data_IF_557797653832
#
_entry.id   IF_557797653832
#
_cell.length_a   1.000
_cell.length_b   1.000
_cell.length_c   1.000
_cell.angle_alpha   90.00
_cell.angle_beta   90.00
_cell.angle_gamma   90.00
#
_symmetry.space_group_name_H-M   'P 1'
#
loop_
_entity.id
_entity.type
_entity.pdbx_description
1 polymer ?
#
# COMPACT_ATOMS: atom_id res chain seq x y z
N UNK A 1 51.36 21.45 28.70
CA UNK A 1 51.68 21.45 27.57
C UNK A 1 51.06 21.75 25.92
N UNK A 2 50.93 22.96 25.60
CA UNK A 2 50.99 23.63 24.25
C UNK A 2 50.95 23.20 23.49
N UNK A 3 50.58 24.07 22.30
CA UNK A 3 50.98 25.57 21.88
C UNK A 3 49.81 26.33 20.74
N UNK A 4 49.22 26.82 21.10
CA UNK A 4 48.40 28.31 19.67
C UNK A 4 49.68 28.77 19.64
N UNK A 5 49.70 29.15 18.19
CA UNK A 5 48.63 29.85 17.69
C UNK A 5 48.45 30.18 16.29
N UNK A 6 47.35 31.17 15.50
CA UNK A 6 47.14 32.18 14.45
C UNK A 6 47.58 31.82 13.07
N UNK A 7 46.43 31.96 11.98
CA UNK A 7 46.93 31.79 11.04
C UNK A 7 45.78 33.06 10.02
N UNK A 8 46.10 34.68 10.50
CA UNK A 8 45.65 35.72 9.90
C UNK A 8 45.65 36.09 8.43
N UNK A 9 45.41 36.15 7.48
CA UNK A 9 45.43 37.09 6.53
C UNK A 9 43.88 38.11 6.42
N UNK A 10 44.11 39.30 6.22
CA UNK A 10 42.97 40.43 5.87
C UNK A 10 43.35 40.90 3.81
N UNK A 11 42.21 40.79 3.41
CA UNK A 11 41.17 42.10 2.94
C UNK A 11 40.65 41.40 2.04
N UNK A 12 39.55 42.63 2.26
CA UNK A 12 39.08 44.47 1.29
C UNK A 12 39.04 44.16 0.12
N UNK A 13 38.44 45.17 -0.53
CA UNK A 13 37.55 45.82 -0.42
C UNK A 13 36.74 45.39 -1.78
N UNK A 14 35.55 45.48 -1.62
CA UNK A 14 34.51 46.98 -1.67
C UNK A 14 33.20 47.67 -1.66
N UNK A 15 32.55 47.83 -0.69
CA UNK A 15 30.91 48.15 -1.11
C UNK A 15 30.73 48.73 -2.72
N UNK A 16 29.49 49.24 -2.73
CA UNK A 16 28.19 49.41 -1.35
C UNK A 16 26.86 48.77 -2.48
N UNK A 17 25.95 49.31 -1.99
CA UNK A 17 24.55 49.84 -1.37
C UNK A 17 24.11 49.48 -0.39
N UNK A 18 24.09 49.61 1.10
CA UNK A 18 23.13 50.47 1.78
C UNK A 18 22.03 50.40 2.06
N UNK A 19 21.60 49.90 3.22
CA UNK A 19 21.59 49.83 4.73
C UNK A 19 20.53 50.42 5.71
N UNK A 20 19.52 49.78 6.14
CA UNK A 20 18.43 50.04 6.94
C UNK A 20 18.87 51.41 7.53
N UNK A 21 17.14 52.53 8.18
CA UNK A 21 17.31 52.65 9.32
C UNK A 21 16.10 53.49 9.55
N UNK A 22 15.30 53.94 10.43
CA UNK A 22 13.90 54.08 11.01
C UNK A 22 13.40 55.30 10.94
N UNK A 23 12.56 55.46 11.52
CA UNK A 23 11.12 56.72 12.02
C UNK A 23 12.01 58.26 12.44
N UNK A 24 11.82 59.44 12.17
CA UNK A 24 11.92 60.43 13.19
C UNK A 24 11.94 61.79 12.64
N UNK A 25 10.20 62.33 13.28
CA UNK A 25 9.81 63.44 13.54
C UNK A 25 8.98 64.31 12.30
N UNK A 26 8.87 65.42 13.12
CA UNK A 26 7.15 66.08 12.41
C UNK A 26 7.85 67.74 12.27
N UNK A 27 7.40 68.01 10.99
CA UNK A 27 6.01 69.45 11.45
C UNK A 27 5.83 70.29 9.75
N UNK A 28 4.61 70.65 9.58
CA UNK A 28 4.31 71.83 9.19
C UNK A 28 4.94 71.91 7.74
N UNK A 29 3.81 72.50 6.30
CA UNK A 29 1.96 72.58 6.61
C UNK A 29 2.28 73.44 5.25
N UNK A 30 0.69 73.80 4.66
CA UNK A 30 -0.54 73.62 4.56
C UNK A 30 -0.88 73.72 3.36
N UNK A 31 -2.31 73.48 3.05
CA UNK A 31 -3.23 74.47 2.45
C UNK A 31 -4.53 73.53 2.39
N UNK A 32 -5.99 74.59 2.21
CA UNK A 32 -7.06 74.40 2.05
C UNK A 32 -7.95 72.82 2.36
N UNK A 33 -9.27 71.83 2.73
CA UNK A 33 -10.29 72.81 3.39
C UNK A 33 -11.28 72.58 1.92
N UNK A 34 -12.55 72.09 1.85
CA UNK A 34 -13.72 71.34 2.86
C UNK A 34 -14.66 70.29 2.48
N UNK A 35 -14.92 69.75 3.16
CA UNK A 35 -17.03 69.34 3.02
C UNK A 35 -16.82 68.34 2.32
N UNK A 36 -18.24 67.07 1.97
CA UNK A 36 -18.76 66.73 2.79
C UNK A 36 -20.66 65.69 2.58
N UNK A 37 -20.76 64.76 3.21
CA UNK A 37 -21.54 63.39 3.14
C UNK A 37 -22.93 63.07 2.36
N UNK A 38 -23.24 61.85 2.29
CA UNK A 38 -24.30 60.18 2.31
C UNK A 38 -25.68 60.52 1.05
N UNK A 39 -25.45 59.50 1.11
CA UNK A 39 -26.84 58.53 0.59
C UNK A 39 -27.72 58.20 -1.10
N UNK A 40 -28.80 57.42 -1.23
CA UNK A 40 -28.70 56.33 -2.09
C UNK A 40 -30.88 56.09 -3.02
N UNK A 41 -30.87 54.90 -4.15
CA UNK A 41 -32.07 53.94 -4.32
C UNK A 41 -32.74 53.77 -5.80
N UNK A 42 -33.48 52.84 -6.04
CA UNK A 42 -34.93 52.84 -6.86
C UNK A 42 -35.26 51.75 -8.04
N UNK A 43 -35.78 51.29 -8.73
CA UNK A 43 -36.55 50.11 -9.77
C UNK A 43 -37.93 50.63 -10.27
N UNK A 44 -38.47 49.92 -11.51
CA UNK A 44 -38.91 48.65 -12.36
C UNK A 44 -39.26 48.19 -13.16
N UNK A 45 -40.55 47.40 -14.08
CA UNK A 45 -40.61 46.79 -15.07
C UNK A 45 -42.35 46.59 -16.00
N UNK A 46 -42.39 45.82 -16.78
CA UNK A 46 -43.92 45.33 -17.72
C UNK A 46 -44.01 44.51 -18.71
N UNK A 47 -45.56 44.65 -19.27
CA UNK A 47 -45.65 43.73 -20.71
C UNK A 47 -46.35 42.11 -20.80
N UNK A 48 -47.86 42.20 -21.19
CA UNK A 48 -48.13 40.85 -21.43
C UNK A 48 -48.65 40.40 -23.24
N UNK A 49 -48.49 40.87 -23.66
CA UNK A 49 -48.91 40.75 -25.39
C UNK A 49 -49.29 39.37 -26.17
N UNK A 50 -48.58 38.95 -27.00
CA UNK A 50 -48.62 37.86 -27.70
C UNK A 50 -48.16 36.37 -27.22
N UNK A 51 -48.50 36.40 -26.07
CA UNK A 51 -48.33 35.09 -25.18
C UNK A 51 -49.18 34.21 -25.90
N UNK A 52 -48.98 33.06 -26.74
CA UNK A 52 -49.79 31.99 -26.92
C UNK A 52 -48.85 31.20 -27.79
N UNK A 53 -48.22 31.88 -28.69
CA UNK A 53 -47.22 30.97 -29.31
C UNK A 53 -46.32 31.87 -29.34
N UNK A 54 -46.04 33.39 -28.50
CA UNK A 54 -44.54 33.69 -28.38
C UNK A 54 -44.79 33.75 -26.43
N UNK A 55 -45.88 32.82 -26.01
CA UNK A 55 -45.49 31.84 -25.18
C UNK A 55 -44.86 30.85 -24.99
N UNK A 56 -45.96 29.36 -25.75
CA UNK A 56 -45.01 28.75 -26.24
C UNK A 56 -43.65 28.81 -26.76
N UNK A 57 -43.16 29.59 -27.39
CA UNK A 57 -41.74 30.01 -28.02
C UNK A 57 -40.79 30.87 -26.74
N UNK A 58 -41.57 31.77 -26.24
CA UNK A 58 -40.66 31.79 -25.23
C UNK A 58 -41.00 31.15 -23.79
N UNK A 59 -41.67 30.43 -23.61
CA UNK A 59 -41.61 29.32 -22.88
C UNK A 59 -40.30 27.80 -23.09
N UNK A 60 -40.07 27.47 -24.56
CA UNK A 60 -39.37 26.35 -25.19
C UNK A 60 -37.97 27.05 -25.15
N UNK A 61 -38.09 28.73 -24.84
CA UNK A 61 -36.73 29.83 -24.79
C UNK A 61 -36.82 30.25 -23.29
N UNK A 62 -37.65 29.61 -22.83
CA UNK A 62 -37.24 29.87 -21.25
C UNK A 62 -37.19 29.03 -20.18
N UNK A 63 -37.50 27.73 -20.69
CA UNK A 63 -37.11 26.40 -20.51
C UNK A 63 -36.40 25.89 -20.93
N UNK A 64 -36.18 26.43 -22.13
CA UNK A 64 -34.45 26.29 -22.88
C UNK A 64 -33.33 27.25 -22.36
N UNK A 65 -33.73 28.43 -21.67
CA UNK A 65 -32.50 29.23 -21.15
C UNK A 65 -32.78 28.79 -19.57
N UNK A 66 -33.29 28.49 -18.90
CA UNK A 66 -33.31 28.04 -17.34
C UNK A 66 -33.00 26.27 -17.63
N UNK A 67 -32.90 25.68 -18.61
CA UNK A 67 -32.12 24.36 -18.32
C UNK A 67 -30.89 24.94 -18.89
N UNK A 68 -30.59 25.68 -19.91
CA UNK A 68 -29.06 26.42 -19.96
C UNK A 68 -28.22 27.05 -18.77
N UNK A 69 -28.77 27.72 -17.85
CA UNK A 69 -28.66 28.59 -17.39
C UNK A 69 -28.78 27.53 -15.63
N UNK A 70 -29.18 26.31 -15.77
CA UNK A 70 -29.38 25.70 -14.89
C UNK A 70 -28.03 24.71 -15.20
N UNK A 71 -28.21 24.06 -16.47
CA UNK A 71 -26.93 23.63 -16.66
C UNK A 71 -25.55 24.26 -16.30
N UNK A 72 -25.48 25.63 -17.02
CA UNK A 72 -24.15 26.47 -16.83
C UNK A 72 -23.67 26.29 -14.91
N UNK A 73 -25.13 26.87 -14.39
CA UNK A 73 -24.82 26.62 -12.59
C UNK A 73 -24.63 25.41 -12.02
N UNK A 74 -24.81 24.44 -13.26
CA UNK A 74 -24.21 22.99 -12.50
C UNK A 74 -22.89 22.92 -13.29
N UNK A 75 -22.47 23.19 -14.06
CA UNK A 75 -21.14 23.05 -14.80
C UNK A 75 -20.30 24.02 -13.88
N UNK A 76 -20.90 25.29 -13.37
CA UNK A 76 -19.79 25.92 -12.45
C UNK A 76 -19.84 25.37 -11.36
N UNK A 77 -20.79 24.67 -10.35
CA UNK A 77 -20.84 23.81 -9.03
C UNK A 77 -20.11 22.82 -9.65
N UNK A 78 -19.49 21.89 -10.62
CA UNK A 78 -19.09 21.10 -10.70
C UNK A 78 -17.39 21.27 -11.28
N UNK A 79 -16.99 22.55 -11.75
CA UNK A 79 -16.01 22.80 -11.63
C UNK A 79 -15.25 22.94 -10.17
N UNK A 80 -16.30 23.96 -9.74
CA UNK A 80 -15.64 24.20 -8.22
C UNK A 80 -15.51 23.00 -7.23
N UNK A 81 -16.48 22.04 -7.77
CA UNK A 81 -15.84 20.76 -7.48
C UNK A 81 -14.82 19.73 -7.75
N UNK A 82 -14.67 20.59 -9.19
CA UNK A 82 -13.16 20.24 -9.75
C UNK A 82 -11.85 20.82 -9.14
N UNK A 83 -12.31 22.22 -8.92
CA UNK A 83 -10.87 23.49 -8.21
C UNK A 83 -10.42 23.56 -6.80
N UNK A 84 -11.36 23.32 -6.29
CA UNK A 84 -11.37 23.07 -4.70
C UNK A 84 -11.72 22.15 -3.87
N UNK A 85 -10.71 21.58 -3.10
CA UNK A 85 -10.84 19.94 -2.36
C UNK A 85 -11.35 20.58 -0.86
N UNK A 86 -11.93 19.43 -0.48
CA UNK A 86 -12.19 19.25 1.01
C UNK A 86 -10.91 19.96 1.79
N UNK A 87 -9.78 19.23 1.96
CA UNK A 87 -8.81 19.71 2.50
C UNK A 87 -8.25 20.41 2.84
N UNK A 88 -8.82 22.15 1.59
CA UNK A 88 -8.80 23.88 1.57
C UNK A 88 -9.64 24.04 2.83
N UNK A 89 -10.76 23.42 2.59
CA UNK A 89 -11.97 23.98 3.32
C UNK A 89 -11.38 23.77 4.56
N UNK A 90 -10.72 22.40 4.98
CA UNK A 90 -10.12 22.10 7.11
C UNK A 90 -9.23 22.90 6.94
N UNK A 91 -8.14 23.21 6.40
CA UNK A 91 -6.86 23.91 6.64
C UNK A 91 -7.71 25.32 7.16
N UNK A 92 -8.05 25.84 5.85
CA UNK A 92 -9.29 27.03 6.68
C UNK A 92 -9.52 27.61 7.74
N UNK A 93 -10.28 26.36 7.57
CA UNK A 93 -11.03 25.79 9.58
C UNK A 93 -10.33 25.53 10.50
N UNK A 94 -9.04 25.49 10.21
CA UNK A 94 -8.03 25.00 11.34
C UNK A 94 -7.87 23.51 12.05
N UNK A 95 -8.05 22.49 11.24
CA UNK A 95 -8.18 21.70 11.12
C UNK A 95 -6.54 21.01 10.73
N UNK A 96 -5.98 20.04 11.94
CA UNK A 96 -4.22 19.90 11.03
C UNK A 96 -4.47 18.38 10.89
N UNK A 97 -3.36 18.23 9.89
CA UNK A 97 -3.34 16.73 9.07
C UNK A 97 -2.48 15.87 10.30
N UNK A 98 -3.64 14.69 11.00
CA UNK A 98 -2.77 13.30 11.55
C UNK A 98 -2.01 12.42 10.37
N UNK A 99 -0.69 13.06 10.09
CA UNK A 99 0.35 12.69 9.60
C UNK A 99 0.85 11.13 10.30
N UNK A 100 0.06 10.16 11.35
CA UNK A 100 0.12 9.46 11.70
C UNK A 100 -0.35 8.49 11.60
N UNK A 101 -2.10 9.02 11.59
CA UNK A 101 -3.36 7.94 11.37
C UNK A 101 -3.84 8.35 9.82
N UNK A 102 -3.25 9.01 8.54
CA UNK A 102 -3.57 8.98 7.61
C UNK A 102 -3.06 7.94 6.82
N UNK A 103 -3.45 8.00 5.55
CA UNK A 103 -3.11 7.02 4.36
C UNK A 103 -3.33 7.70 2.83
N UNK A 104 -2.81 6.78 1.63
CA UNK A 104 -2.73 7.16 0.49
C UNK A 104 -3.89 7.30 -0.86
N UNK A 105 -5.59 7.10 0.27
CA UNK A 105 -6.51 7.07 -0.06
C UNK A 105 -7.71 7.94 0.70
N UNK A 106 -7.61 8.00 2.37
CA UNK A 106 -8.11 8.82 3.27
C UNK A 106 -7.31 9.51 4.33
N UNK A 107 -6.99 10.66 4.01
CA UNK A 107 -6.65 11.78 4.95
C UNK A 107 -7.31 12.46 6.20
N UNK A 108 -6.57 12.05 7.10
CA UNK A 108 -7.43 12.37 8.35
C UNK A 108 -6.76 13.28 9.11
N UNK A 109 -7.74 14.20 9.38
CA UNK A 109 -7.94 16.00 9.80
C UNK A 109 -8.75 16.03 11.60
N UNK A 110 -7.66 16.82 12.24
CA UNK A 110 -7.84 16.88 13.19
C UNK A 110 -8.03 18.44 13.61
N UNK A 111 -9.07 18.56 14.71
CA UNK A 111 -9.20 19.79 15.48
C UNK A 111 -10.00 19.84 16.69
N UNK A 112 -8.73 19.43 18.11
CA UNK A 112 -9.39 19.31 19.25
C UNK A 112 -9.78 17.88 19.31
N UNK A 113 -11.09 17.72 19.67
CA UNK A 113 -11.58 16.09 19.71
C UNK A 113 -12.37 15.93 18.39
N UNK A 114 -12.40 17.46 17.59
CA UNK A 114 -13.15 16.92 16.05
C UNK A 114 -12.22 16.39 15.28
N UNK A 115 -12.84 15.20 13.96
CA UNK A 115 -11.92 14.10 13.24
C UNK A 115 -13.00 14.48 12.23
N UNK A 116 -12.26 14.04 11.05
CA UNK A 116 -12.68 14.64 9.31
C UNK A 116 -11.66 13.56 8.70
N UNK A 117 -12.36 12.94 7.83
CA UNK A 117 -11.58 12.27 6.94
C UNK A 117 -12.00 12.22 5.38
N UNK A 118 -10.80 12.82 5.04
CA UNK A 118 -10.69 13.29 3.60
C UNK A 118 -10.48 12.21 2.65
N UNK A 119 -11.12 12.21 1.24
CA UNK A 119 -11.03 10.58 0.74
C UNK A 119 -11.05 11.42 -1.17
N UNK A 120 -11.56 10.47 -1.67
CA UNK A 120 -11.51 10.17 -3.33
C UNK A 120 -10.58 11.45 -3.62
N UNK A 121 -8.87 11.34 -3.60
CA UNK A 121 -7.86 12.57 -4.23
C UNK A 121 -8.58 13.88 -3.94
N UNK A 122 -9.20 14.01 -2.77
CA UNK A 122 -9.42 15.58 -1.77
C UNK A 122 -11.03 15.98 -2.54
N UNK A 123 -11.47 15.19 -2.29
CA UNK A 123 -13.02 15.41 -3.57
C UNK A 123 -14.42 15.30 -2.38
N UNK A 124 -13.98 14.20 -1.46
CA UNK A 124 -15.14 13.76 -0.79
C UNK A 124 -14.85 13.55 0.58
N UNK A 125 -15.56 13.46 1.80
CA UNK A 125 -14.97 13.19 3.21
C UNK A 125 -15.96 12.64 3.77
N UNK A 126 -16.06 11.89 5.15
CA UNK A 126 -16.89 11.59 6.21
C UNK A 126 -16.41 11.96 7.72
N UNK A 127 -17.36 12.19 8.21
CA UNK A 127 -17.01 12.38 10.02
C UNK A 127 -16.91 10.72 10.59
N UNK A 128 -15.89 10.19 11.21
CA UNK A 128 -15.84 8.47 11.83
C UNK A 128 -16.61 8.81 13.08
N UNK A 129 -16.98 9.91 13.61
CA UNK A 129 -18.01 9.87 14.69
C UNK A 129 -19.42 10.46 14.86
N UNK A 130 -19.86 10.22 13.14
CA UNK A 130 -20.97 10.52 12.77
C UNK A 130 -21.58 9.50 11.56
N UNK A 131 -22.34 9.79 11.16
CA UNK A 131 -23.20 9.38 9.20
C UNK A 131 -22.62 10.46 8.52
N UNK A 132 -22.24 11.69 8.90
CA UNK A 132 -22.03 13.22 7.98
C UNK A 132 -21.32 12.60 7.09
N UNK A 133 -21.32 12.71 6.07
CA UNK A 133 -20.16 12.58 4.57
C UNK A 133 -20.68 13.33 3.42
N UNK A 134 -19.94 14.04 2.57
CA UNK A 134 -20.24 14.58 1.22
C UNK A 134 -19.33 15.09 0.36
N UNK A 135 -19.51 16.27 -0.16
CA UNK A 135 -18.44 16.89 -0.82
C UNK A 135 -17.82 18.09 -0.18
N UNK A 136 -17.36 18.94 -1.36
CA UNK A 136 -17.02 20.33 -0.67
C UNK A 136 -17.88 21.52 -0.17
N UNK A 137 -18.88 21.28 -0.33
CA UNK A 137 -20.06 21.94 -0.54
C UNK A 137 -20.87 21.36 1.10
N UNK A 138 -20.89 19.99 0.91
CA UNK A 138 -21.25 19.51 2.54
C UNK A 138 -20.32 19.25 3.66
N UNK A 139 -19.20 19.54 3.16
CA UNK A 139 -17.87 19.91 4.42
C UNK A 139 -18.27 21.25 5.18
N UNK A 140 -18.34 22.36 4.03
CA UNK A 140 -18.41 24.17 4.25
C UNK A 140 -20.01 23.56 5.05
N UNK A 141 -21.14 23.20 4.61
CA UNK A 141 -22.13 23.01 5.27
C UNK A 141 -22.23 22.54 6.69
N UNK A 142 -21.14 21.49 7.04
CA UNK A 142 -21.04 20.58 7.93
C UNK A 142 -20.25 21.25 9.36
N UNK A 143 -19.42 22.05 9.11
CA UNK A 143 -18.42 22.54 9.24
C UNK A 143 -18.98 24.06 10.40
N UNK A 144 -19.60 24.76 9.03
CA UNK A 144 -20.22 26.00 9.91
C UNK A 144 -21.54 26.05 10.16
N UNK A 145 -22.38 24.96 10.15
CA UNK A 145 -23.70 25.01 10.02
C UNK A 145 -24.54 26.01 8.99
N UNK A 146 -24.19 25.85 7.75
CA UNK A 146 -24.76 26.98 6.88
C UNK A 146 -25.20 26.19 5.95
N UNK A 147 -26.14 27.10 4.89
CA UNK A 147 -27.09 26.70 4.03
C UNK A 147 -26.56 26.59 2.97
N UNK A 148 -26.46 25.97 1.36
CA UNK A 148 -25.57 25.48 0.30
C UNK A 148 -25.58 26.53 0.04
N UNK A 149 -26.31 27.63 -0.54
CA UNK A 149 -25.63 28.97 -1.15
C UNK A 149 -24.65 29.86 -0.82
N UNK A 150 -24.61 29.95 0.71
CA UNK A 150 -23.32 30.15 1.69
C UNK A 150 -22.45 29.58 1.58
N UNK A 151 -22.51 28.17 1.58
CA UNK A 151 -20.99 27.30 1.48
C UNK A 151 -20.68 27.40 -0.39
N UNK A 152 -21.70 27.30 -0.81
CA UNK A 152 -21.06 27.71 -1.95
C UNK A 152 -20.00 29.24 -2.39
N UNK A 153 -20.84 30.12 -1.94
CA UNK A 153 -19.68 31.15 -2.49
C UNK A 153 -18.58 30.93 -1.44
N UNK A 154 -18.63 30.38 -0.08
CA UNK A 154 -17.65 30.31 0.76
C UNK A 154 -16.63 29.28 0.29
N UNK A 155 -16.76 28.06 -0.29
CA UNK A 155 -15.86 26.95 -1.59
C UNK A 155 -15.73 27.96 -2.81
N UNK A 156 -16.74 28.78 -3.46
CA UNK A 156 -15.79 29.87 -4.34
C UNK A 156 -14.84 30.74 -3.88
N UNK A 157 -14.44 31.24 -2.64
CA UNK A 157 -14.29 32.37 -1.95
C UNK A 157 -12.18 31.12 -2.08
N UNK A 158 -12.51 30.31 -2.15
CA UNK A 158 -11.13 28.83 -1.82
C UNK A 158 -10.45 28.86 -3.50
N UNK A 159 -11.38 29.42 -4.23
CA UNK A 159 -10.87 28.78 -5.26
C UNK A 159 -8.82 29.68 -5.89
N UNK A 160 -8.64 28.89 -5.73
CA UNK A 160 -6.84 29.24 -5.65
C UNK A 160 -5.89 29.40 -5.33
N UNK A 161 -6.97 28.43 -3.75
CA UNK A 161 -6.30 28.76 -2.37
C UNK A 161 -5.06 27.07 -2.44
N UNK A 162 -4.00 28.15 -2.05
CA UNK A 162 -2.43 26.88 -2.45
C UNK A 162 -2.19 26.00 -0.45
N UNK A 163 -2.58 24.85 -1.05
CA UNK A 163 -2.59 24.02 0.15
C UNK A 163 -1.19 23.75 0.98
N UNK A 164 -0.93 23.59 2.25
CA UNK A 164 0.39 24.06 2.53
C UNK A 164 1.44 22.55 2.50
N UNK A 165 0.91 21.72 1.37
CA UNK A 165 1.43 20.57 1.74
C UNK A 165 2.73 20.42 0.44
N UNK A 166 3.49 19.48 0.93
CA UNK A 166 4.40 18.92 -0.09
C UNK A 166 4.04 18.45 -1.53
N UNK A 167 4.33 18.90 -2.73
CA UNK A 167 3.61 18.05 -3.62
C UNK A 167 3.78 16.65 -4.21
N UNK A 168 2.71 15.87 -4.23
CA UNK A 168 2.94 14.37 -4.62
C UNK A 168 1.88 14.45 -6.01
N UNK A 169 3.56 13.99 -7.14
CA UNK A 169 3.45 14.34 -8.75
C UNK A 169 3.56 13.08 -8.90
N UNK A 170 1.90 12.20 -9.36
CA UNK A 170 1.63 10.83 -10.31
C UNK A 170 0.95 10.80 -11.52
N UNK A 171 0.92 10.53 -12.67
CA UNK A 171 0.15 10.93 -13.52
C UNK A 171 -0.86 9.59 -13.83
N UNK A 172 -1.75 9.61 -14.19
CA UNK A 172 -2.51 8.63 -14.93
C UNK A 172 -2.85 8.25 -16.40
N UNK A 173 -2.43 7.35 -17.12
CA UNK A 173 -2.68 6.72 -18.67
C UNK A 173 -4.03 6.30 -19.06
N UNK A 174 -3.96 6.68 -20.18
CA UNK A 174 -5.77 6.91 -20.63
C UNK A 174 -5.79 5.82 -21.98
N UNK A 175 -5.55 4.20 -20.99
CA UNK A 175 -6.03 3.05 -21.93
C UNK A 175 -7.22 2.70 -21.70
N UNK A 176 -7.90 1.70 -22.16
CA UNK A 176 -9.14 0.96 -21.81
C UNK A 176 -8.80 -0.14 -20.87
N UNK A 177 -9.40 -0.65 -20.36
CA UNK A 177 -8.62 -2.46 -19.22
C UNK A 177 -8.26 -3.03 -20.22
N UNK A 178 -7.76 -3.17 -20.56
CA UNK A 178 -6.46 -4.45 -21.26
C UNK A 178 -7.13 -5.48 -20.42
N UNK A 179 -7.23 -6.89 -21.30
CA UNK A 179 -7.95 -7.72 -20.53
C UNK A 179 -6.85 -8.24 -19.30
N UNK A 180 -7.48 -9.23 -18.67
CA UNK A 180 -7.00 -9.65 -17.08
C UNK A 180 -5.47 -10.64 -16.86
N UNK A 181 -6.05 -11.79 -18.34
CA UNK A 181 -5.37 -12.94 -18.99
C UNK A 181 -4.03 -11.96 -19.93
N UNK A 182 -4.39 -11.15 -20.41
CA UNK A 182 -3.21 -10.61 -21.21
C UNK A 182 -2.27 -10.10 -20.56
N UNK A 183 -2.95 -8.96 -19.70
CA UNK A 183 -1.95 -7.74 -18.54
C UNK A 183 -1.05 -9.11 -17.99
N UNK A 184 -1.45 -10.42 -17.48
CA UNK A 184 -1.27 -10.54 -17.19
C UNK A 184 0.29 -11.79 -17.46
N UNK A 185 0.05 -12.09 -18.78
CA UNK A 185 0.75 -13.08 -19.81
C UNK A 185 2.22 -11.77 -20.25
N UNK A 186 1.31 -10.66 -20.39
CA UNK A 186 3.04 -10.00 -20.91
C UNK A 186 3.51 -9.46 -19.69
N UNK A 187 3.13 -9.99 -18.53
CA UNK A 187 4.53 -10.12 -17.35
C UNK A 187 5.31 -11.02 -17.16
N UNK A 188 6.69 -10.91 -16.78
CA UNK A 188 8.03 -11.90 -17.11
C UNK A 188 7.16 -12.47 -15.79
N UNK A 189 7.93 -13.51 -15.24
CA UNK A 189 8.35 -14.21 -14.43
C UNK A 189 9.20 -13.95 -13.18
N UNK A 190 9.62 -13.77 -12.07
CA UNK A 190 10.43 -13.19 -11.25
C UNK A 190 11.85 -14.07 -11.15
N UNK A 191 12.66 -13.12 -11.98
CA UNK A 191 14.21 -13.76 -11.95
C UNK A 191 15.22 -13.67 -11.02
N UNK A 192 16.03 -14.72 -10.67
CA UNK A 192 17.06 -14.15 -9.52
C UNK A 192 17.83 -12.83 -9.68
N UNK A 193 17.57 -12.43 -8.88
CA UNK A 193 17.87 -10.60 -8.71
C UNK A 193 17.29 -9.67 -9.14
N UNK A 194 15.96 -10.15 -9.81
CA UNK A 194 15.37 -8.95 -10.28
C UNK A 194 14.06 -8.59 -8.68
N UNK A 195 13.54 -7.66 -8.52
CA UNK A 195 12.95 -6.69 -7.94
C UNK A 195 12.26 -7.75 -6.99
N UNK A 196 11.04 -8.17 -7.70
CA UNK A 196 10.13 -9.55 -7.08
C UNK A 196 10.94 -10.37 -6.47
N UNK A 197 12.20 -10.71 -6.65
CA UNK A 197 12.79 -12.36 -6.39
C UNK A 197 13.74 -11.83 -5.33
N UNK A 198 14.33 -10.39 -5.05
CA UNK A 198 15.14 -9.72 -3.45
C UNK A 198 14.19 -9.08 -2.77
N UNK A 199 12.77 -8.63 -2.85
CA UNK A 199 11.79 -8.70 -2.43
C UNK A 199 11.41 -9.68 -1.91
N UNK A 200 10.86 -10.99 -1.78
CA UNK A 200 10.59 -12.40 -1.86
C UNK A 200 11.56 -13.11 -1.02
N UNK A 201 12.69 -12.94 -1.47
CA UNK A 201 14.08 -13.73 -1.01
C UNK A 201 14.91 -13.05 0.33
N UNK A 202 14.24 -11.67 0.50
CA UNK A 202 15.76 -11.12 1.39
C UNK A 202 14.36 -10.07 2.57
N UNK A 203 13.31 -9.73 1.67
CA UNK A 203 12.35 -8.58 2.81
C UNK A 203 11.03 -9.65 3.37
N UNK A 204 11.00 -10.66 2.99
CA UNK A 204 9.82 -11.61 2.95
C UNK A 204 10.45 -12.88 3.39
N UNK A 205 12.12 -13.47 3.13
CA UNK A 205 12.72 -14.29 3.46
C UNK A 205 12.55 -15.86 2.84
N UNK A 206 11.22 -15.84 2.14
CA UNK A 206 10.73 -17.05 0.99
C UNK A 206 11.60 -17.87 0.60
N UNK A 207 12.19 -19.00 0.79
CA UNK A 207 13.02 -19.72 0.47
C UNK A 207 12.90 -19.87 -1.04
N UNK A 208 14.06 -20.20 -2.07
CA UNK A 208 14.19 -20.26 -3.44
C UNK A 208 13.87 -21.54 -4.11
N UNK A 209 13.45 -22.26 -2.70
CA UNK A 209 12.55 -23.51 -3.78
C UNK A 209 11.23 -23.64 -4.05
N UNK A 210 10.71 -22.62 -2.93
CA UNK A 210 8.78 -22.10 -2.97
C UNK A 210 8.69 -21.04 -4.03
N UNK A 211 9.92 -19.84 -4.27
CA UNK A 211 9.35 -19.58 -5.58
C UNK A 211 9.65 -19.50 -6.79
N UNK A 212 10.75 -20.86 -6.69
CA UNK A 212 11.00 -21.86 -8.27
C UNK A 212 9.79 -22.21 -8.57
N UNK A 213 9.14 -22.89 -7.19
CA UNK A 213 7.62 -23.68 -7.33
C UNK A 213 6.51 -22.47 -8.01
N UNK A 214 6.23 -21.51 -7.19
CA UNK A 214 5.09 -20.75 -7.83
C UNK A 214 5.66 -20.10 -9.02
N UNK A 215 6.60 -19.96 -9.90
CA UNK A 215 7.33 -19.90 -10.95
C UNK A 215 6.85 -20.44 -12.12
N UNK A 216 7.10 -22.12 -11.53
CA UNK A 216 7.12 -23.27 -12.78
C UNK A 216 5.42 -23.77 -12.65
N UNK A 217 4.72 -23.50 -11.53
CA UNK A 217 3.07 -23.11 -11.49
C UNK A 217 2.47 -22.46 -12.42
N UNK A 218 3.30 -21.52 -12.72
CA UNK A 218 2.73 -20.37 -12.89
C UNK A 218 2.28 -18.82 -12.54
N UNK A 219 1.72 -19.63 -11.32
CA UNK A 219 1.08 -18.66 -10.58
C UNK A 219 1.50 -17.19 -9.81
N UNK A 220 3.09 -16.71 -10.23
CA UNK A 220 3.40 -15.74 -9.82
C UNK A 220 4.22 -14.83 -11.33
N UNK A 221 4.34 -13.81 -11.12
CA UNK A 221 4.39 -12.87 -11.84
C UNK A 221 5.19 -11.39 -10.87
N UNK A 222 6.09 -11.03 -11.54
CA UNK A 222 7.16 -9.57 -11.51
C UNK A 222 6.04 -8.36 -12.41
N UNK A 223 5.71 -7.71 -11.05
CA UNK A 223 5.03 -6.29 -11.68
C UNK A 223 5.48 -4.90 -11.48
N UNK A 224 5.12 -3.89 -11.56
CA UNK A 224 5.99 -2.58 -11.86
C UNK A 224 6.70 -2.53 -10.16
N UNK A 225 7.62 -1.90 -10.28
CA UNK A 225 8.60 -1.19 -9.29
C UNK A 225 9.25 -2.70 -8.62
N UNK A 226 9.18 -3.76 -9.42
CA UNK A 226 9.74 -5.28 -8.52
C UNK A 226 8.67 -5.57 -7.54
N UNK A 227 7.37 -5.29 -7.66
CA UNK A 227 6.32 -5.87 -7.32
C UNK A 227 6.04 -7.34 -7.35
N UNK A 228 5.63 -8.55 -6.28
CA UNK A 228 5.54 -9.89 -7.00
C UNK A 228 4.15 -9.58 -7.06
N UNK A 229 3.51 -9.96 -7.92
CA UNK A 229 1.69 -10.52 -8.44
C UNK A 229 1.84 -11.73 -8.51
N UNK A 230 0.81 -12.34 -7.41
CA UNK A 230 0.49 -13.17 -7.12
C UNK A 230 -1.00 -14.00 -7.70
N UNK A 231 -1.09 -14.64 -8.50
CA UNK A 231 -2.44 -15.34 -9.68
C UNK A 231 -3.57 -15.82 -8.58
N UNK A 232 -4.94 -15.07 -8.62
CA UNK A 232 -5.81 -16.15 -8.45
C UNK A 232 -6.84 -16.72 -9.65
N UNK A 233 -6.89 -17.80 -9.31
CA UNK A 233 -7.35 -18.38 -10.57
C UNK A 233 -8.63 -19.25 -10.53
N UNK A 234 -9.79 -19.42 -11.71
CA UNK A 234 -11.10 -19.87 -11.32
C UNK A 234 -11.07 -20.95 -11.36
N UNK A 235 -12.21 -21.68 -12.02
CA UNK A 235 -12.23 -23.69 -11.68
C UNK A 235 -11.76 -24.21 -12.83
N UNK A 236 -11.60 -23.48 -13.92
CA UNK A 236 -10.93 -23.62 -15.36
C UNK A 236 -9.35 -23.21 -15.11
N UNK A 237 -8.87 -22.97 -14.41
CA UNK A 237 -7.34 -22.57 -14.60
C UNK A 237 -7.06 -21.02 -14.57
N UNK A 238 -8.22 -20.24 -15.39
CA UNK A 238 -7.62 -18.74 -15.67
C UNK A 238 -7.72 -18.08 -15.00
N UNK A 239 -6.47 -17.27 -15.33
CA UNK A 239 -6.19 -16.08 -14.58
C UNK A 239 -6.83 -15.17 -14.54
N UNK A 240 -7.63 -14.71 -13.35
CA UNK A 240 -9.00 -13.92 -13.55
C UNK A 240 -8.61 -12.30 -12.15
N UNK A 241 -7.55 -12.80 -11.41
CA UNK A 241 -7.00 -11.45 -11.07
C UNK A 241 -5.78 -11.61 -10.44
N UNK A 242 -4.79 -11.04 -9.75
CA UNK A 242 -3.68 -11.36 -8.58
C UNK A 242 -3.86 -10.54 -7.47
N UNK A 243 -2.99 -10.69 -6.33
CA UNK A 243 -2.62 -9.71 -5.33
C UNK A 243 -1.69 -9.10 -5.99
N UNK A 244 -1.03 -7.69 -5.68
CA UNK A 244 -0.26 -7.02 -5.41
C UNK A 244 0.71 -6.83 -4.45
N UNK A 245 2.04 -7.05 -4.14
CA UNK A 245 2.58 -6.77 -3.18
C UNK A 245 4.20 -6.34 -3.06
N UNK A 246 4.70 -5.25 -2.56
CA UNK A 246 6.10 -4.63 -2.54
C UNK A 246 6.41 -4.36 -1.64
N UNK A 247 7.20 -3.74 -1.48
CA UNK A 247 7.69 -3.22 0.61
C UNK A 247 6.92 -2.25 1.04
N UNK A 248 6.16 -1.25 0.00
CA UNK A 248 5.43 -0.18 0.49
C UNK A 248 3.94 -0.12 -0.49
N UNK A 249 4.24 -1.08 -1.02
CA UNK A 249 2.68 -1.57 -2.21
C UNK A 249 2.19 -2.40 -1.24
N UNK A 250 0.66 -2.59 -1.20
CA UNK A 250 -0.14 -3.43 -1.21
C UNK A 250 -1.97 -3.26 -2.41
N UNK A 251 -1.74 -4.01 -3.21
CA UNK A 251 -3.35 -4.16 -3.72
C UNK A 251 -3.69 -5.19 -4.49
N UNK A 252 -4.58 -5.01 -5.31
CA UNK A 252 -5.31 -6.31 -6.28
C UNK A 252 -5.75 -5.66 -7.03
N UNK A 253 -5.25 -6.54 -8.65
CA UNK A 253 -5.42 -6.32 -9.68
C UNK A 253 -6.81 -5.33 -10.19
N UNK A 254 -6.34 -4.14 -10.76
CA UNK A 254 -7.49 -3.55 -11.43
C UNK A 254 -8.51 -3.92 -11.96
N UNK A 255 -9.89 -3.87 -12.06
CA UNK A 255 -10.77 -4.88 -12.85
C UNK A 255 -10.65 -6.98 -12.56
N UNK A 256 -9.77 -6.99 -11.60
CA UNK A 256 -9.73 -8.59 -11.56
C UNK A 256 -10.35 -9.11 -10.70
N UNK A 257 -10.87 -9.95 -10.14
CA UNK A 257 -11.94 -10.58 -9.16
C UNK A 257 -11.34 -11.66 -8.09
N UNK A 258 -11.58 -11.50 -7.08
CA UNK A 258 -10.68 -12.14 -6.08
C UNK A 258 -11.96 -13.78 -5.91
N UNK A 259 -10.78 -14.66 -6.69
CA UNK A 259 -10.96 -16.12 -6.30
C UNK A 259 -10.56 -16.46 -5.52
N UNK A 260 -9.34 -17.69 -5.60
CA UNK A 260 -8.50 -18.05 -5.10
C UNK A 260 -6.74 -17.96 -5.48
N UNK A 261 -5.61 -17.62 -5.00
CA UNK A 261 -4.67 -18.03 -5.34
C UNK A 261 -4.38 -19.37 -4.43
N UNK A 262 -3.38 -20.22 -5.47
CA UNK A 262 -3.60 -21.47 -5.21
C UNK A 262 -1.53 -21.60 -5.22
N UNK A 263 -1.00 -22.69 -4.99
CA UNK A 263 -0.04 -23.32 -4.79
C UNK A 263 0.70 -25.12 -4.15
N UNK A 264 0.65 -25.96 -5.09
CA UNK A 264 0.89 -27.36 -5.17
C UNK A 264 0.01 -28.10 -5.77
N UNK A 265 -0.04 -28.90 -5.87
CA UNK A 265 -1.42 -29.94 -6.65
C UNK A 265 -2.21 -29.98 -6.12
N UNK A 266 -3.85 -30.08 -7.45
CA UNK A 266 -4.69 -29.34 -7.43
C UNK A 266 -5.78 -30.28 -7.20
N UNK A 267 -5.40 -31.72 -7.02
CA UNK A 267 -5.82 -32.83 -6.49
C UNK A 267 -5.55 -33.00 -4.82
N UNK A 268 -4.67 -32.21 -4.56
CA UNK A 268 -4.25 -32.75 -2.87
C UNK A 268 -5.78 -32.77 -1.92
N UNK A 269 -5.75 -33.50 -1.17
CA UNK A 269 -6.41 -33.70 -0.02
C UNK A 269 -6.64 -32.93 0.99
N UNK A 270 -5.48 -32.51 1.50
CA UNK A 270 -5.30 -31.25 2.32
C UNK A 270 -5.26 -29.55 1.44
N UNK A 271 -6.34 -28.81 2.13
CA UNK A 271 -6.47 -27.71 1.82
C UNK A 271 -5.90 -26.57 3.08
N UNK A 272 -4.89 -25.46 2.94
CA UNK A 272 -4.29 -24.79 3.69
C UNK A 272 -4.97 -23.45 3.05
N UNK A 273 -5.75 -22.54 3.61
CA UNK A 273 -6.45 -21.59 3.58
C UNK A 273 -5.57 -20.49 4.55
N UNK A 274 -4.95 -19.47 3.45
CA UNK A 274 -4.09 -18.04 4.30
C UNK A 274 -4.42 -16.82 3.89
N UNK A 275 -4.62 -15.91 4.57
CA UNK A 275 -5.42 -13.95 4.06
C UNK A 275 -4.38 -13.86 3.14
N UNK A 276 -2.52 -14.41 2.84
CA UNK A 276 -2.19 -13.74 1.61
C UNK A 276 -1.63 -14.82 1.04
N UNK A 277 -0.87 -14.67 -0.31
CA UNK A 277 0.17 -15.34 -0.99
C UNK A 277 1.45 -15.46 -0.62
N UNK A 278 1.39 -14.47 0.53
CA UNK A 278 2.96 -14.60 1.09
C UNK A 278 2.53 -15.57 2.29
N UNK A 279 1.57 -15.86 2.45
CA UNK A 279 1.96 -17.04 3.98
C UNK A 279 1.48 -18.32 3.64
N UNK A 280 0.44 -18.40 2.49
CA UNK A 280 0.83 -19.67 1.81
C UNK A 280 1.84 -20.26 0.99
N UNK A 281 2.78 -18.95 0.98
CA UNK A 281 4.45 -19.71 0.64
C UNK A 281 5.03 -20.00 2.20
N UNK A 282 4.80 -19.03 3.47
CA UNK A 282 5.65 -19.11 3.94
C UNK A 282 5.23 -20.20 4.90
N UNK A 283 3.99 -20.51 4.97
CA UNK A 283 3.33 -21.94 5.88
C UNK A 283 3.80 -23.16 4.84
N UNK A 284 3.94 -22.97 3.43
CA UNK A 284 4.95 -24.03 2.40
C UNK A 284 6.17 -24.09 3.08
N UNK A 285 6.93 -23.28 3.22
CA UNK A 285 8.00 -23.04 3.91
C UNK A 285 8.70 -23.90 5.22
N UNK A 286 7.56 -23.30 6.15
CA UNK A 286 7.93 -24.15 7.51
C UNK A 286 7.15 -25.37 7.23
N UNK A 287 6.43 -26.11 6.52
CA UNK A 287 6.02 -27.54 6.84
C UNK A 287 6.93 -28.41 5.40
N UNK A 288 7.81 -27.75 4.42
CA UNK A 288 8.59 -28.42 3.63
C UNK A 288 7.52 -28.69 2.62
N UNK A 289 8.31 -30.05 1.73
CA UNK A 289 8.31 -30.83 1.28
C UNK A 289 6.69 -31.55 0.61
N UNK A 290 5.29 -31.22 1.29
CA UNK A 290 4.22 -31.81 1.85
C UNK A 290 3.65 -32.36 0.32
N UNK A 291 3.85 -33.12 -0.01
CA UNK A 291 2.78 -33.43 -1.11
C UNK A 291 1.34 -33.60 -1.67
N UNK A 292 1.09 -33.86 -0.52
CA UNK A 292 -0.78 -33.84 -0.32
C UNK A 292 -1.45 -32.42 0.15
N UNK A 293 -0.94 -31.20 0.14
CA UNK A 293 -0.92 -30.01 0.65
C UNK A 293 -1.04 -29.01 -0.13
N UNK A 294 -2.18 -28.41 -0.71
CA UNK A 294 -2.44 -27.63 -1.69
C UNK A 294 -2.77 -25.70 -0.89
N UNK A 295 -1.85 -25.16 -0.57
CA UNK A 295 -1.96 -23.66 -0.19
C UNK A 295 -2.58 -22.60 -0.78
N UNK A 296 -3.94 -22.11 -0.35
CA UNK A 296 -4.58 -21.32 -1.36
C UNK A 296 -4.50 -19.51 0.14
N UNK A 297 -4.86 -18.87 -0.70
CA UNK A 297 -5.21 -17.36 -0.47
C UNK A 297 -6.19 -16.76 -0.71
N UNK A 298 -6.95 -16.59 -0.16
CA UNK A 298 -8.36 -15.41 -0.05
C UNK A 298 -8.03 -13.77 -0.77
N UNK A 299 -6.70 -13.39 -1.09
CA UNK A 299 -6.21 -12.11 -1.11
C UNK A 299 -6.74 -10.90 -0.24
N UNK A 300 -6.31 -11.34 1.00
CA UNK A 300 -6.84 -10.23 2.37
C UNK A 300 -8.19 -9.59 2.20
N UNK A 301 -8.86 -10.51 2.17
CA UNK A 301 -10.45 -10.42 2.21
C UNK A 301 -11.22 -11.50 1.34
N UNK A 302 -12.82 -11.74 2.17
CA UNK A 302 -13.38 -12.60 1.96
C UNK A 302 -14.53 -12.16 0.91
N UNK A 303 -14.46 -12.72 -0.17
CA UNK A 303 -15.83 -12.26 -1.51
C UNK A 303 -16.78 -13.31 -1.66
N UNK A 304 -17.93 -13.39 -2.45
CA UNK A 304 -18.78 -14.71 -2.64
C UNK A 304 -17.83 -15.03 -3.77
N UNK A 305 -17.56 -14.92 -4.68
CA UNK A 305 -16.30 -15.86 -5.60
C UNK A 305 -15.41 -16.42 -5.18
N UNK A 306 -14.89 -16.25 -3.69
CA UNK A 306 -13.40 -17.05 -3.07
C UNK A 306 -14.48 -18.17 -2.21
N UNK A 307 -15.60 -17.42 -1.47
CA UNK A 307 -16.45 -18.67 -0.89
C UNK A 307 -16.60 -19.61 -1.48
N UNK A 308 -17.65 -19.47 -2.98
CA UNK A 308 -17.60 -20.49 -4.19
C UNK A 308 -16.89 -21.55 -4.41
N UNK A 309 -15.42 -20.92 -4.55
CA UNK A 309 -13.96 -21.80 -5.12
C UNK A 309 -13.89 -22.41 -4.21
N UNK A 310 -14.07 -22.06 -2.56
CA UNK A 310 -13.66 -23.00 -1.41
C UNK A 310 -15.19 -24.21 -0.79
N UNK A 311 -16.39 -23.33 -1.44
CA UNK A 311 -16.56 -24.82 -1.69
C UNK A 311 -16.58 -25.78 -2.72
N UNK A 312 -15.97 -25.45 -4.08
CA UNK A 312 -16.58 -26.49 -5.44
C UNK A 312 -15.08 -27.04 -4.76
N UNK A 313 -13.95 -26.75 -3.96
CA UNK A 313 -12.41 -27.07 -3.16
C UNK A 313 -13.14 -28.07 -2.63
N UNK A 314 -14.14 -28.08 -1.92
CA UNK A 314 -14.21 -28.89 -0.42
C UNK A 314 -15.38 -30.55 -0.64
N UNK A 315 -15.72 -30.55 -1.53
CA UNK A 315 -17.06 -31.54 -2.13
C UNK A 315 -16.26 -32.98 -2.44
N UNK A 316 -15.04 -32.86 -2.51
CA UNK A 316 -13.89 -34.19 -2.60
C UNK A 316 -14.02 -34.96 -0.84
N UNK A 317 -14.27 -36.18 -1.27
CA UNK A 317 -14.08 -37.09 -0.14
C UNK A 317 -12.76 -37.16 0.68
N UNK A 318 -12.98 -37.28 1.93
CA UNK A 318 -11.87 -37.50 2.16
C UNK A 318 -10.59 -36.45 2.72
N UNK A 319 -11.44 -35.04 2.40
CA UNK A 319 -10.45 -33.78 2.30
C UNK A 319 -10.26 -33.02 3.48
N UNK A 320 -9.07 -32.99 3.86
CA UNK A 320 -9.32 -31.85 5.23
C UNK A 320 -9.36 -30.53 5.21
N UNK A 321 -9.82 -29.79 5.14
CA UNK A 321 -10.04 -28.37 4.95
C UNK A 321 -9.15 -27.42 6.27
N UNK A 322 -8.37 -26.88 6.21
CA UNK A 322 -7.37 -26.03 7.36
C UNK A 322 -7.47 -24.93 6.93
N UNK A 323 -7.94 -23.94 8.32
CA UNK A 323 -8.07 -23.06 8.14
C UNK A 323 -6.65 -22.45 9.03
N UNK A 324 -5.48 -21.57 8.20
CA UNK A 324 -4.57 -21.37 8.31
C UNK A 324 -4.23 -20.18 8.29
N UNK A 325 -5.57 -18.84 9.19
CA UNK A 325 -5.61 -17.73 9.13
C UNK A 325 -4.85 -17.25 10.13
N UNK A 326 -4.46 -15.86 10.24
CA UNK A 326 -3.64 -14.83 10.86
C UNK A 326 -4.13 -15.07 12.44
N UNK A 327 -3.07 -14.39 13.13
CA UNK A 327 -3.29 -14.49 14.58
C UNK A 327 -4.63 -13.45 15.15
N UNK A 328 -5.53 -13.10 14.51
CA UNK A 328 -6.23 -12.03 14.83
C UNK A 328 -7.44 -12.37 14.73
N UNK A 329 -8.38 -11.53 15.04
CA UNK A 329 -9.65 -11.29 15.12
C UNK A 329 -10.77 -11.89 13.68
N UNK A 330 -10.11 -10.93 12.83
CA UNK A 330 -10.69 -11.07 10.90
C UNK A 330 -10.12 -12.56 10.72
N UNK A 331 -8.61 -12.93 10.84
CA UNK A 331 -7.99 -14.46 11.33
C UNK A 331 -9.31 -15.26 11.65
N UNK A 332 -9.74 -15.29 12.76
CA UNK A 332 -10.58 -15.65 13.76
C UNK A 332 -11.89 -16.09 12.90
N UNK A 333 -12.45 -15.19 12.53
CA UNK A 333 -13.96 -14.80 11.29
C UNK A 333 -13.63 -16.05 10.14
N UNK A 334 -12.65 -15.61 9.75
CA UNK A 334 -12.32 -16.12 8.69
C UNK A 334 -12.25 -17.82 8.82
N UNK A 335 -11.53 -18.19 10.09
CA UNK A 335 -11.40 -19.95 10.61
C UNK A 335 -12.68 -20.50 10.71
N UNK A 336 -13.89 -19.62 11.31
CA UNK A 336 -14.89 -19.93 11.49
C UNK A 336 -15.85 -20.19 10.06
N UNK A 337 -15.72 -19.01 9.37
CA UNK A 337 -16.03 -19.77 8.16
C UNK A 337 -15.82 -20.85 7.37
N UNK A 338 -14.60 -21.24 7.36
CA UNK A 338 -13.84 -22.35 7.06
C UNK A 338 -14.26 -23.59 7.77
N UNK A 339 -14.45 -23.00 9.11
CA UNK A 339 -15.13 -24.60 9.41
C UNK A 339 -16.62 -25.05 9.43
N UNK A 340 -17.67 -24.01 9.47
CA UNK A 340 -18.83 -23.89 9.19
C UNK A 340 -19.06 -24.64 7.44
N UNK A 341 -17.68 -23.83 6.54
CA UNK A 341 -17.99 -24.94 5.51
C UNK A 341 -17.39 -26.34 5.48
N UNK A 342 -16.49 -26.54 6.05
CA UNK A 342 -16.13 -28.17 6.43
C UNK A 342 -17.59 -29.07 6.74
N UNK A 343 -18.12 -28.50 7.78
CA UNK A 343 -18.85 -28.87 8.73
C UNK A 343 -20.60 -29.33 7.43
N UNK A 344 -20.50 -28.45 6.87
CA UNK A 344 -21.69 -28.35 6.06
C UNK A 344 -21.19 -29.22 4.77
N UNK A 345 -20.11 -29.18 4.43
CA UNK A 345 -18.95 -30.19 3.42
C UNK A 345 -19.18 -31.72 3.13
N UNK A 346 -18.81 -32.12 5.00
CA UNK A 346 -18.48 -33.26 5.08
C UNK A 346 -16.91 -33.34 5.48
N UNK A 347 -16.37 -32.69 5.42
CA UNK A 347 -14.63 -32.55 5.81
C UNK A 347 -13.71 -32.68 6.70
N UNK A 348 -13.23 -33.10 7.04
CA UNK A 348 -11.83 -33.04 8.63
C UNK A 348 -11.80 -31.39 8.13
N UNK A 349 -11.60 -31.22 9.42
CA UNK A 349 -11.33 -29.78 9.81
C UNK A 349 -9.64 -29.62 10.62
N UNK A 350 -9.25 -28.55 10.70
CA UNK A 350 -8.41 -28.40 11.44
C UNK A 350 -8.23 -26.56 11.65
N UNK A 351 -7.45 -26.07 12.79
CA UNK A 351 -7.46 -24.31 12.55
C UNK A 351 -5.61 -24.76 13.35
N UNK A 352 -5.02 -24.27 12.18
CA UNK A 352 -3.43 -23.64 12.43
C UNK A 352 -3.05 -22.25 12.76
N UNK A 353 -3.03 -22.01 13.82
CA UNK A 353 -2.78 -20.71 14.02
C UNK A 353 -1.39 -20.05 14.19
N UNK A 354 -1.05 -19.34 13.81
CA UNK A 354 0.67 -18.96 13.77
C UNK A 354 0.91 -18.67 14.94
N UNK A 355 1.79 -18.63 15.59
CA UNK A 355 2.56 -18.05 16.92
C UNK A 355 3.19 -16.21 16.97
N UNK A 356 2.99 -16.00 15.84
CA UNK A 356 3.11 -14.76 15.56
C UNK A 356 1.46 -14.02 14.84
N UNK A 357 2.16 -12.78 14.73
CA UNK A 357 0.53 -12.46 13.99
C UNK A 357 0.12 -13.10 12.46
N UNK A 358 1.41 -13.02 11.40
CA UNK A 358 1.15 -14.23 10.41
C UNK A 358 2.24 -15.08 10.04
N UNK A 359 2.04 -16.09 9.14
CA UNK A 359 3.05 -17.26 9.05
C UNK A 359 4.55 -16.33 8.78
N UNK A 360 4.42 -15.31 7.65
CA UNK A 360 5.88 -14.72 7.31
C UNK A 360 6.55 -13.80 8.42
N UNK A 361 5.94 -13.66 9.56
CA UNK A 361 6.41 -13.16 10.90
C UNK A 361 7.20 -14.52 11.30
N UNK A 362 6.29 -15.76 11.49
CA UNK A 362 6.79 -17.09 11.88
C UNK A 362 8.15 -17.73 11.26
N UNK A 363 7.81 -17.38 9.87
CA UNK A 363 8.96 -17.40 8.96
C UNK A 363 10.64 -16.84 8.93
N UNK A 364 10.29 -15.32 8.94
CA UNK A 364 11.19 -14.39 9.36
C UNK A 364 12.09 -14.77 10.60
N UNK A 365 11.34 -14.89 12.04
CA UNK A 365 12.08 -15.49 12.50
C UNK A 365 12.62 -16.44 12.91
N UNK A 366 12.19 -17.83 12.64
CA UNK A 366 13.01 -19.14 12.13
C UNK A 366 14.12 -19.06 11.46
N UNK A 367 14.15 -18.35 10.26
CA UNK A 367 15.11 -18.19 9.20
C UNK A 367 16.42 -16.99 10.07
N UNK A 368 15.93 -16.32 10.77
CA UNK A 368 16.55 -15.29 11.73
C UNK A 368 17.16 -15.86 12.72
N UNK A 369 16.62 -17.06 13.51
CA UNK A 369 17.61 -17.79 14.59
C UNK A 369 18.15 -18.94 13.51
N UNK A 370 18.02 -19.53 12.87
CA UNK A 370 18.94 -20.14 11.63
C UNK A 370 20.48 -19.19 11.55
N UNK A 371 20.18 -18.28 11.21
CA UNK A 371 21.20 -17.28 10.47
C UNK A 371 21.96 -17.01 11.89
N UNK A 372 22.14 -16.65 13.22
CA UNK A 372 22.15 -16.37 14.29
C UNK A 372 23.04 -17.75 14.84
N UNK A 373 22.05 -18.89 14.78
CA UNK A 373 22.97 -20.07 15.12
C UNK A 373 24.09 -20.33 13.91
N UNK A 374 24.00 -20.17 13.13
CA UNK A 374 25.38 -20.07 11.76
C UNK A 374 26.69 -19.38 11.93
N UNK A 375 25.90 -18.21 12.68
CA UNK A 375 27.57 -17.00 12.60
C UNK A 375 28.03 -17.52 13.83
N UNK A 376 27.41 -18.25 15.26
CA UNK A 376 27.75 -18.56 16.39
C UNK A 376 28.52 -19.55 16.38
N UNK A 377 28.04 -20.98 15.29
CA UNK A 377 29.17 -22.35 15.05
C UNK A 377 29.98 -21.53 14.13
N UNK A 378 30.73 -20.62 13.42
CA UNK A 378 31.45 -19.86 13.05
C UNK A 378 32.44 -19.17 13.48
N UNK A 379 31.61 -18.38 14.48
CA UNK A 379 32.49 -17.66 15.53
C UNK A 379 32.89 -17.92 16.85
N UNK A 380 32.77 -19.40 17.02
CA UNK A 380 32.83 -20.21 18.05
C UNK A 380 35.01 -20.20 17.74
N UNK A 381 35.77 -20.23 18.87
CA UNK A 381 37.32 -19.73 18.51
C UNK A 381 37.61 -21.74 17.94
N UNK A 382 38.90 -21.02 16.83
CA UNK A 382 39.04 -22.38 15.99
C UNK A 382 40.35 -22.99 17.15
N UNK A 383 39.87 -24.19 17.09
CA UNK A 383 40.99 -25.44 18.20
C UNK A 383 42.16 -25.89 17.99
N UNK A 384 42.73 -24.88 17.03
CA UNK A 384 44.25 -25.09 16.92
C UNK A 384 45.35 -24.67 18.06
N UNK A 385 45.10 -25.53 19.49
CA UNK A 385 46.34 -25.68 20.37
C UNK A 385 47.62 -25.65 19.71
N UNK A 386 48.12 -24.45 19.64
CA UNK A 386 49.47 -24.79 19.16
C UNK A 386 50.18 -26.13 19.83
N UNK A 387 50.75 -26.86 18.69
CA UNK A 387 51.24 -28.16 19.40
C UNK A 387 52.64 -27.96 19.83
N UNK A 388 52.62 -28.26 21.29
CA UNK A 388 53.85 -28.03 22.13
C UNK A 388 54.73 -28.33 21.99
N UNK A 389 55.91 -27.59 22.17
CA UNK A 389 57.15 -27.75 21.47
C UNK A 389 58.37 -29.20 21.99
N UNK A 390 57.94 -30.18 21.29
CA UNK A 390 58.76 -31.41 21.80
C UNK A 390 60.36 -31.29 20.98
N UNK A 391 61.31 -30.60 21.72
CA UNK A 391 62.39 -30.26 21.22
C UNK A 391 63.03 -32.15 21.39
N UNK A 392 63.71 -32.13 20.27
CA UNK A 392 64.41 -33.15 20.40
C UNK A 392 65.90 -32.85 20.10
N UNK A 393 66.25 -32.93 21.19
CA UNK A 393 67.65 -33.22 21.40
C UNK A 393 68.82 -34.48 20.01
N UNK A 394 69.68 -33.57 19.67
CA UNK A 394 70.42 -34.53 18.43
C UNK A 394 71.59 -35.38 19.07
N UNK A 395 71.27 -36.75 18.84
CA UNK A 395 71.77 -37.66 19.74
C UNK A 395 72.20 -39.59 18.91
N UNK A 396 73.09 -39.38 18.53
CA UNK A 396 73.45 -40.78 18.03
C UNK A 396 72.93 -41.55 16.57
N UNK A 397 73.94 -42.67 16.21
CA UNK A 397 74.00 -42.94 14.86
C UNK A 397 73.28 -44.32 14.33
N UNK A 398 72.70 -45.27 13.54
CA UNK A 398 73.23 -45.92 12.65
C UNK A 398 72.60 -47.72 13.34
N UNK A 399 72.36 -48.31 12.61
CA UNK A 399 72.62 -48.47 10.69
C UNK A 399 71.00 -49.13 10.33
N UNK A 400 71.24 -49.15 9.13
CA UNK A 400 70.23 -50.33 8.49
C UNK A 400 70.35 -51.67 7.97
N UNK A 401 69.07 -52.18 7.80
CA UNK A 401 69.02 -53.64 7.41
C UNK A 401 67.31 -53.27 6.97
N UNK A 402 67.15 -54.59 5.81
CA UNK A 402 65.95 -54.58 5.49
C UNK A 402 66.08 -56.20 4.91
N UNK A 403 64.82 -56.79 5.75
CA UNK A 403 64.03 -57.88 5.07
C UNK A 403 62.48 -57.93 4.67
N UNK A 404 61.76 -58.66 4.08
CA UNK A 404 61.64 -59.09 2.65
C UNK A 404 60.57 -59.34 2.09
N UNK A 405 60.54 -59.08 0.46
CA UNK A 405 59.59 -59.26 -0.33
C UNK A 405 59.02 -60.69 0.04
N UNK A 406 57.60 -61.44 -0.01
CA UNK A 406 56.87 -61.96 -0.44
C UNK A 406 55.60 -61.67 -1.00
N UNK A 407 55.22 -62.48 -1.96
CA UNK A 407 53.81 -61.93 -2.26
C UNK A 407 52.88 -63.32 -1.86
N UNK A 408 51.49 -63.10 -1.50
CA UNK A 408 50.23 -64.37 -1.22
C UNK A 408 49.70 -64.47 -2.62
N UNK A 409 49.55 -65.60 -3.05
CA UNK A 409 49.11 -66.12 -3.81
C UNK A 409 47.22 -65.93 -4.13
N UNK A 410 46.54 -66.43 -5.62
CA UNK A 410 45.37 -65.38 -6.00
C UNK A 410 44.67 -67.03 -5.77
N UNK A 411 42.82 -66.51 -5.91
CA UNK A 411 41.92 -67.58 -6.38
C UNK A 411 41.49 -68.35 -4.59
N UNK A 412 39.69 -68.34 -4.44
CA UNK A 412 39.14 -67.88 -4.94
C UNK A 412 37.23 -68.66 -5.05
N UNK A 413 36.39 -67.95 -5.04
CA UNK A 413 35.03 -68.40 -5.38
C UNK A 413 33.94 -66.99 -5.41
#
# INVERSE_FOLDING_TARGET
MNISPAGFIETRLFLPLATCRPQGKLRRSTSLKLLSVACSALAPSALRGELKVARKIRESRRDGRSAAEENMIREELEALRAKVSCEAVLEQAGYEIDMKESTRRAVKYRRGGSIVIVTHDGRGWFDPLSDEKGDVFGLAMFLETIPFPTAAGAVASLVGFQLSRPEWRFSRSSRPPEDIAERWRIRRAPSPGSGAWRYLRWVRWIPPAIVRQAIRECVFREGPFGSMWAAHVDSHGCVVGWEERGPDWRGFSTGGSKVLFRLGPGDASRLCVTETAIDAMSLAALEGPRAGTLYLSTGGGWSPATDSALAALAIRPGLTLVAATDANTQGDVYAERLRALAEASGCDWQRLRPPAVDWNEVLQSREKEKQERKIEKKGGPAACAPAASREASPGMRRPLTRPDTRPATREGS
#
